data_IF_198659562923
#
_entry.id   IF_198659562923
#
_cell.length_a   1.000
_cell.length_b   1.000
_cell.length_c   1.000
_cell.angle_alpha   90.00
_cell.angle_beta   90.00
_cell.angle_gamma   90.00
#
_symmetry.space_group_name_H-M   'P 1'
#
loop_
_entity.id
_entity.type
_entity.pdbx_description
1 polymer ?
#
# COMPACT_ATOMS: atom_id res chain seq x y z
N UNK A 1 -41.82 18.53 -9.55
CA UNK A 1 -40.50 18.57 -10.25
C UNK A 1 -39.59 19.06 -9.81
N UNK A 2 -39.75 20.30 -8.80
CA UNK A 2 -38.69 21.59 -8.32
C UNK A 2 -37.74 20.22 -7.40
N UNK A 3 -38.68 19.57 -6.21
CA UNK A 3 -38.04 19.00 -5.19
C UNK A 3 -37.38 17.66 -5.63
N UNK A 4 -37.39 17.04 -6.82
CA UNK A 4 -36.30 15.98 -7.39
C UNK A 4 -35.17 16.67 -8.03
N UNK A 5 -35.37 17.42 -8.32
CA UNK A 5 -33.92 18.05 -9.04
C UNK A 5 -32.97 18.77 -8.11
N UNK A 6 -33.54 19.60 -7.16
CA UNK A 6 -32.86 19.64 -5.52
C UNK A 6 -32.03 18.36 -4.95
N UNK A 7 -32.78 17.40 -4.69
CA UNK A 7 -32.12 15.58 -4.66
C UNK A 7 -31.23 15.26 -5.31
N UNK A 8 -31.90 15.77 -6.95
CA UNK A 8 -30.66 14.80 -7.83
C UNK A 8 -29.26 15.62 -7.58
N UNK A 9 -29.70 17.07 -7.64
CA UNK A 9 -28.14 17.53 -7.23
C UNK A 9 -27.69 17.69 -6.29
N UNK A 10 -27.69 17.43 -4.80
CA UNK A 10 -27.62 16.91 -3.65
C UNK A 10 -26.93 15.81 -3.51
N UNK A 11 -27.51 14.72 -4.45
CA UNK A 11 -26.66 13.37 -4.70
C UNK A 11 -25.59 13.53 -5.54
N UNK A 12 -25.74 13.92 -6.60
CA UNK A 12 -24.63 14.73 -7.56
C UNK A 12 -23.09 15.19 -6.81
N UNK A 13 -23.47 16.11 -6.01
CA UNK A 13 -22.58 16.97 -4.55
C UNK A 13 -22.38 15.67 -4.18
N UNK A 14 -23.27 14.85 -3.44
CA UNK A 14 -22.40 14.30 -2.43
C UNK A 14 -21.36 13.18 -2.76
N UNK A 15 -22.15 12.48 -4.38
CA UNK A 15 -21.08 11.30 -5.08
C UNK A 15 -19.62 12.15 -5.06
N UNK A 16 -19.50 13.38 -5.45
CA UNK A 16 -18.30 14.18 -6.75
C UNK A 16 -17.71 14.33 -5.37
N UNK A 17 -18.11 15.15 -4.18
CA UNK A 17 -17.25 15.96 -3.05
C UNK A 17 -16.53 14.85 -1.84
N UNK A 18 -17.77 14.18 -1.86
CA UNK A 18 -17.49 13.22 -0.65
C UNK A 18 -17.06 11.45 -1.17
N UNK A 19 -18.01 10.82 -1.31
CA UNK A 19 -17.63 9.28 -1.97
C UNK A 19 -16.22 9.21 -2.69
N UNK A 20 -16.84 9.90 -3.95
CA UNK A 20 -14.93 9.76 -4.66
C UNK A 20 -13.61 10.64 -4.01
N UNK A 21 -14.18 11.33 -3.36
CA UNK A 21 -12.86 11.75 -2.95
C UNK A 21 -12.20 10.73 -1.56
N UNK A 22 -13.48 10.28 -0.38
CA UNK A 22 -13.31 9.08 -0.11
C UNK A 22 -12.12 8.09 -0.71
N UNK A 23 -12.52 7.97 -1.89
CA UNK A 23 -12.25 6.64 -2.30
C UNK A 23 -11.12 6.81 -3.11
N UNK A 24 -10.89 7.83 -3.14
CA UNK A 24 -9.45 8.76 -3.41
C UNK A 24 -8.23 8.65 -2.11
N UNK A 25 -8.50 8.79 -1.10
CA UNK A 25 -8.07 8.62 0.10
C UNK A 25 -7.73 7.76 0.42
N UNK A 26 -8.89 6.57 0.54
CA UNK A 26 -8.63 5.20 0.79
C UNK A 26 -7.73 4.41 -0.02
N UNK A 27 -7.54 4.75 -1.46
CA UNK A 27 -6.31 3.91 -2.25
C UNK A 27 -5.41 4.69 -1.59
N UNK A 28 -5.34 5.81 -1.90
CA UNK A 28 -3.76 6.68 -1.64
C UNK A 28 -3.13 6.16 -0.19
N UNK A 29 -3.61 6.12 0.63
CA UNK A 29 -3.75 4.98 2.25
C UNK A 29 -3.02 3.49 1.96
N UNK A 30 -3.54 2.89 0.75
CA UNK A 30 -3.86 1.57 0.34
C UNK A 30 -1.81 1.41 -0.07
N UNK A 31 -1.67 2.51 -0.68
CA UNK A 31 -0.44 2.60 -1.75
C UNK A 31 0.39 2.64 -1.01
N UNK A 32 0.17 4.05 0.41
CA UNK A 32 1.29 4.13 0.82
C UNK A 32 1.90 2.80 2.29
N UNK A 33 0.76 1.96 2.63
CA UNK A 33 0.63 0.73 3.02
C UNK A 33 1.21 -0.37 2.20
N UNK A 34 0.99 -0.23 0.92
CA UNK A 34 1.90 -1.28 -0.13
C UNK A 34 3.48 -0.99 -0.21
N UNK A 35 3.50 0.48 -0.16
CA UNK A 35 5.01 0.85 -0.11
C UNK A 35 5.71 0.24 0.91
N UNK A 36 5.34 0.86 2.21
CA UNK A 36 6.04 0.10 3.47
C UNK A 36 6.12 -1.50 3.53
N UNK A 37 4.98 -1.79 2.75
CA UNK A 37 5.19 -3.42 3.21
C UNK A 37 6.53 -4.01 2.28
N UNK A 38 6.54 -3.16 1.29
CA UNK A 38 7.73 -3.59 0.35
C UNK A 38 9.11 -3.34 0.29
N UNK A 39 9.42 -2.21 1.47
CA UNK A 39 10.28 -1.66 2.07
C UNK A 39 10.60 -2.94 3.14
N UNK A 40 9.71 -3.69 3.58
CA UNK A 40 10.09 -4.49 4.78
C UNK A 40 10.39 -6.06 4.29
N UNK A 41 9.87 -6.07 3.22
CA UNK A 41 10.37 -7.34 2.44
C UNK A 41 11.77 -7.17 1.41
N UNK A 42 11.87 -6.17 1.67
CA UNK A 42 13.51 -5.85 1.12
C UNK A 42 14.38 -5.92 2.06
N UNK A 43 14.16 -5.26 3.21
CA UNK A 43 14.68 -5.17 4.76
C UNK A 43 15.01 -6.51 4.98
N UNK A 44 13.88 -7.70 4.90
CA UNK A 44 14.01 -9.42 5.28
C UNK A 44 15.13 -9.96 4.35
N UNK A 45 15.11 -9.43 3.08
CA UNK A 45 16.08 -9.75 2.15
C UNK A 45 17.53 -9.68 2.17
N UNK A 46 17.89 -8.46 2.22
CA UNK A 46 19.21 -8.23 2.99
C UNK A 46 19.45 -8.62 4.06
N UNK A 47 18.98 -8.84 5.13
CA UNK A 47 18.76 -9.80 6.77
C UNK A 47 19.51 -10.92 6.58
N UNK A 48 18.44 -11.84 5.48
CA UNK A 48 19.14 -12.95 4.90
C UNK A 48 20.47 -13.04 4.05
N UNK A 49 20.47 -12.16 3.77
CA UNK A 49 21.74 -12.56 2.51
C UNK A 49 22.88 -12.00 3.80
N UNK A 50 22.43 -10.92 4.52
CA UNK A 50 23.93 -10.74 5.57
C UNK A 50 23.90 -12.03 6.53
N UNK A 51 23.02 -12.76 6.61
CA UNK A 51 23.15 -14.26 7.46
C UNK A 51 23.28 -15.16 6.92
N UNK A 52 23.33 -15.26 5.57
CA UNK A 52 24.41 -16.11 4.94
C UNK A 52 25.61 -15.93 4.90
N UNK A 53 26.00 -14.88 4.37
CA UNK A 53 27.36 -14.23 4.27
C UNK A 53 28.18 -14.49 5.52
N UNK A 54 27.53 -14.19 7.19
CA UNK A 54 28.13 -14.22 8.11
C UNK A 54 28.07 -15.93 8.46
N UNK A 55 27.67 -16.71 7.83
CA UNK A 55 27.50 -18.45 8.14
C UNK A 55 28.58 -18.92 7.64
N UNK A 56 29.08 -18.16 6.27
CA UNK A 56 29.88 -18.81 5.17
C UNK A 56 30.88 -18.19 5.76
N UNK A 57 31.55 -17.62 7.28
CA UNK A 57 32.76 -16.68 7.26
C UNK A 57 33.55 -15.70 6.20
N UNK A 58 32.38 -15.39 5.22
CA UNK A 58 33.14 -14.80 4.40
C UNK A 58 32.82 -13.04 4.35
N UNK A 59 33.94 -12.40 3.93
CA UNK A 59 34.02 -10.75 4.49
C UNK A 59 32.90 -10.34 3.53
N UNK A 60 32.06 -9.53 3.88
CA UNK A 60 30.74 -8.78 3.56
C UNK A 60 31.20 -7.83 3.01
N UNK A 61 31.41 -7.33 1.55
CA UNK A 61 32.01 -6.53 0.86
C UNK A 61 30.87 -5.84 0.44
N UNK A 62 30.59 -4.75 -0.08
CA UNK A 62 29.30 -3.72 -0.32
C UNK A 62 29.55 -2.91 -1.03
N UNK A 63 28.68 -2.23 -1.46
CA UNK A 63 29.20 -0.50 -2.26
C UNK A 63 27.98 0.18 -1.81
N UNK A 64 28.37 1.55 -1.63
CA UNK A 64 27.28 2.35 -0.40
C UNK A 64 27.60 3.39 -1.17
N UNK A 65 26.58 3.97 -1.35
CA UNK A 65 26.03 5.17 -1.95
C UNK A 65 26.44 6.23 -0.97
N UNK A 66 27.06 7.24 -1.71
CA UNK A 66 27.65 8.25 -0.87
C UNK A 66 26.65 9.71 -1.38
N UNK A 67 25.95 9.88 -2.48
CA UNK A 67 25.07 10.66 -2.91
C UNK A 67 25.29 11.08 -4.11
N UNK A 68 25.07 11.56 -5.37
CA UNK A 68 24.95 11.95 -6.45
C UNK A 68 25.23 10.97 -7.55
N UNK A 69 24.82 9.60 -7.13
CA UNK A 69 25.20 8.49 -7.90
C UNK A 69 26.88 8.05 -7.82
N UNK A 70 27.54 8.86 -6.95
CA UNK A 70 29.01 8.18 -6.45
C UNK A 70 28.61 6.98 -5.31
N UNK A 71 29.61 6.42 -5.95
CA UNK A 71 29.48 4.88 -4.97
C UNK A 71 31.07 4.49 -4.53
N UNK A 72 31.12 4.06 -3.44
CA UNK A 72 32.54 3.36 -2.45
C UNK A 72 32.34 1.96 -1.93
N UNK A 73 33.69 1.31 -2.15
CA UNK A 73 33.55 -0.20 -1.92
C UNK A 73 33.97 0.07 -0.60
N UNK A 74 33.22 -0.85 0.42
CA UNK A 74 33.33 -0.76 1.70
C UNK A 74 33.25 -2.37 2.56
N UNK A 75 34.29 -2.44 3.19
CA UNK A 75 34.08 -3.93 3.75
C UNK A 75 34.02 -3.47 5.21
N UNK A 76 32.45 -4.48 5.52
CA UNK A 76 31.76 -4.63 6.98
C UNK A 76 32.84 -5.41 8.39
N UNK A 77 33.62 -4.92 8.77
CA UNK A 77 34.21 -5.60 9.49
C UNK A 77 33.91 -6.74 10.80
N UNK A 78 32.14 -6.17 11.21
CA UNK A 78 31.36 -7.14 12.25
C UNK A 78 30.00 -7.44 11.58
N UNK A 79 29.43 -8.36 10.20
CA UNK A 79 28.37 -8.08 9.88
C UNK A 79 27.37 -8.67 11.42
N UNK A 80 27.49 -9.32 12.63
CA UNK A 80 26.39 -9.67 13.32
C UNK A 80 25.18 -9.09 14.02
N UNK A 81 25.31 -7.66 13.48
CA UNK A 81 23.93 -7.19 14.30
C UNK A 81 24.04 -5.80 12.82
N UNK A 82 22.25 -5.43 12.88
CA UNK A 82 22.22 -4.53 11.90
C UNK A 82 21.40 -3.35 12.95
N UNK A 83 21.34 -2.21 12.15
CA UNK A 83 20.83 -1.16 12.95
C UNK A 83 19.28 -0.41 12.07
N UNK A 84 18.45 -1.05 12.83
CA UNK A 84 17.04 -1.03 12.14
C UNK A 84 16.53 0.57 12.67
N UNK A 85 15.70 1.32 11.75
CA UNK A 85 14.67 2.68 12.15
C UNK A 85 13.27 1.87 12.73
N UNK A 86 13.20 1.83 14.14
CA UNK A 86 12.08 1.76 14.87
C UNK A 86 10.94 2.69 14.62
N UNK A 87 11.81 3.78 14.49
CA UNK A 87 10.26 5.07 14.32
C UNK A 87 11.32 6.27 15.42
N UNK A 88 10.50 7.58 14.82
CA UNK A 88 10.89 8.71 15.95
C UNK A 88 12.20 9.21 15.10
N UNK A 89 12.79 8.36 14.05
CA UNK A 89 14.26 8.83 14.49
C UNK A 89 15.32 7.98 14.86
N UNK A 90 14.66 7.23 15.84
CA UNK A 90 15.43 6.36 16.62
C UNK A 90 16.47 4.96 16.06
N UNK A 91 17.15 5.06 15.99
CA UNK A 91 18.29 3.27 15.50
C UNK A 91 18.07 2.31 16.64
N UNK A 92 17.65 1.03 16.42
CA UNK A 92 18.21 -0.13 17.64
C UNK A 92 18.90 -0.96 17.08
N UNK A 93 20.15 -1.42 17.60
CA UNK A 93 20.99 -2.43 17.25
C UNK A 93 20.52 -3.53 17.22
N UNK A 94 20.00 -4.53 16.49
CA UNK A 94 19.57 -5.71 16.79
C UNK A 94 20.44 -6.87 16.15
N UNK A 95 20.16 -8.06 16.39
CA UNK A 95 20.68 -9.13 15.97
C UNK A 95 19.63 -9.62 15.06
N UNK A 96 19.88 -10.76 13.90
CA UNK A 96 19.35 -10.67 12.95
C UNK A 96 18.36 -11.58 13.03
N UNK A 97 17.94 -12.45 14.30
CA UNK A 97 16.60 -12.94 14.44
C UNK A 97 15.46 -12.27 15.22
N UNK A 98 16.43 -10.91 16.05
CA UNK A 98 15.45 -9.75 16.47
C UNK A 98 15.07 -9.31 15.40
N UNK A 99 15.59 -8.67 14.29
CA UNK A 99 15.26 -8.13 13.40
C UNK A 99 14.64 -8.52 12.74
N UNK A 100 14.55 -9.75 11.77
CA UNK A 100 13.26 -11.19 11.26
C UNK A 100 12.01 -10.85 12.26
N UNK A 101 12.38 -10.96 13.39
CA UNK A 101 10.98 -10.99 14.67
C UNK A 101 10.36 -9.21 14.18
N UNK A 102 10.98 -8.75 14.33
CA UNK A 102 10.91 -7.27 14.42
C UNK A 102 9.73 -6.85 12.89
N UNK A 103 10.71 -7.38 12.28
CA UNK A 103 9.60 -7.18 10.23
C UNK A 103 8.65 -7.96 10.57
N UNK A 104 8.57 -9.37 10.54
CA UNK A 104 7.38 -10.07 10.39
C UNK A 104 5.86 -9.29 11.35
N UNK A 105 6.54 -8.95 12.51
CA UNK A 105 5.28 -8.39 13.52
C UNK A 105 5.31 -7.00 12.64
N UNK A 106 5.63 -6.46 11.98
CA UNK A 106 5.39 -5.32 11.26
C UNK A 106 4.70 -5.71 10.08
N UNK A 107 5.14 -6.63 9.38
CA UNK A 107 4.31 -7.36 8.39
C UNK A 107 2.76 -7.65 8.67
N UNK A 108 2.80 -8.32 9.90
CA UNK A 108 0.97 -8.59 9.93
C UNK A 108 0.21 -7.17 10.44
N UNK A 109 0.79 -6.63 11.02
CA UNK A 109 0.26 -5.37 11.01
C UNK A 109 -0.16 -4.02 9.95
N UNK A 110 0.61 -4.70 9.05
CA UNK A 110 0.39 -3.80 7.85
C UNK A 110 -0.65 -4.76 6.97
N UNK A 111 -0.51 -5.85 6.94
CA UNK A 111 -1.47 -6.36 6.54
C UNK A 111 -2.85 -6.60 7.32
N UNK A 112 -3.15 -6.32 8.20
CA UNK A 112 -4.36 -6.10 8.53
C UNK A 112 -4.70 -4.53 8.37
N UNK A 113 -4.46 -3.79 8.37
CA UNK A 113 -3.97 -2.60 8.04
C UNK A 113 -4.57 -2.40 5.85
N UNK A 114 -3.72 -3.36 5.44
CA UNK A 114 -4.18 -3.60 3.99
C UNK A 114 -5.28 -4.11 3.96
N UNK A 115 -5.86 -4.48 4.88
CA UNK A 115 -7.12 -5.58 4.30
C UNK A 115 -8.47 -4.61 5.07
N UNK A 116 -8.12 -3.87 6.03
CA UNK A 116 -9.49 -2.94 6.30
C UNK A 116 -9.51 -2.01 5.19
N UNK A 117 -8.06 -1.40 4.58
CA UNK A 117 -8.36 -0.54 3.85
C UNK A 117 -9.55 -1.00 2.59
N UNK A 118 -8.65 -2.37 2.00
CA UNK A 118 -9.57 -3.44 0.73
C UNK A 118 -10.89 -3.24 0.92
N UNK A 119 -11.59 -3.62 2.31
CA UNK A 119 -12.79 -3.80 2.69
C UNK A 119 -13.07 -2.54 2.66
N UNK A 120 -12.79 -1.33 3.00
CA UNK A 120 -12.97 0.01 2.99
C UNK A 120 -13.73 0.49 1.97
N UNK A 121 -12.94 0.38 0.82
CA UNK A 121 -12.87 0.64 -0.42
C UNK A 121 -13.88 -0.07 -1.00
N UNK A 122 -13.72 -1.25 -0.88
CA UNK A 122 -15.26 -2.17 -1.64
C UNK A 122 -16.60 -1.44 -1.03
N UNK A 123 -17.03 -1.08 0.06
CA UNK A 123 -17.90 -0.08 0.79
C UNK A 123 -17.87 0.99 -0.17
N UNK A 124 -16.91 1.84 0.11
CA UNK A 124 -16.92 2.66 -0.76
C UNK A 124 -17.82 3.20 -2.60
N UNK A 125 -17.41 1.59 -2.91
CA UNK A 125 -17.86 1.85 -4.19
C UNK A 125 -19.01 1.25 -4.48
N UNK A 126 -19.64 0.18 -3.57
CA UNK A 126 -20.71 -0.13 -3.19
C UNK A 126 -21.79 0.99 -3.12
N UNK A 127 -20.96 1.76 -2.53
CA UNK A 127 -22.12 3.09 -2.00
C UNK A 127 -22.20 3.92 -3.28
N UNK A 128 -21.02 4.02 -4.02
CA UNK A 128 -20.89 4.69 -5.42
C UNK A 128 -22.21 4.38 -6.27
N UNK A 129 -21.86 3.07 -6.43
CA UNK A 129 -22.73 2.32 -7.48
C UNK A 129 -24.11 2.16 -6.93
N UNK A 130 -24.49 2.26 -5.47
CA UNK A 130 -25.88 2.13 -5.26
C UNK A 130 -26.51 3.72 -5.66
N UNK A 131 -25.77 4.44 -5.44
CA UNK A 131 -26.22 6.07 -5.38
C UNK A 131 -26.58 6.31 -6.68
N UNK A 132 -25.54 6.21 -7.55
CA UNK A 132 -25.67 6.18 -9.21
C UNK A 132 -26.74 5.55 -9.52
N UNK A 133 -27.02 4.24 -9.33
CA UNK A 133 -28.63 3.63 -9.87
C UNK A 133 -29.70 4.15 -9.56
N UNK A 134 -29.75 4.59 -7.97
CA UNK A 134 -30.78 5.84 -7.14
C UNK A 134 -31.11 6.87 -8.14
N UNK A 135 -29.80 7.63 -8.53
CA UNK A 135 -30.04 8.59 -9.49
C UNK A 135 -30.45 8.54 -11.07
N UNK A 136 -29.89 7.48 -11.52
CA UNK A 136 -30.45 6.95 -12.63
C UNK A 136 -32.03 6.56 -12.61
N UNK A 137 -32.46 5.92 -11.56
CA UNK A 137 -34.04 5.58 -11.53
C UNK A 137 -34.94 7.07 -10.91
N UNK A 138 -34.28 7.86 -10.44
CA UNK A 138 -34.80 9.82 -9.98
C UNK A 138 -35.00 10.20 -11.51
N UNK A 139 -34.21 10.28 -12.40
CA UNK A 139 -34.30 10.74 -13.46
C UNK A 139 -34.67 10.13 -14.64
N UNK A 140 -35.12 8.55 -14.21
CA UNK A 140 -36.29 7.76 -15.95
C UNK A 140 -35.28 7.34 -16.85
N UNK A 141 -33.65 7.07 -16.50
CA UNK A 141 -33.30 6.62 -17.41
C UNK A 141 -32.82 5.22 -17.67
N UNK A 142 -33.23 4.56 -19.33
CA UNK A 142 -33.01 3.13 -19.10
C UNK A 142 -31.61 2.82 -18.37
N UNK A 143 -32.16 1.70 -18.05
CA UNK A 143 -30.66 0.72 -17.98
C UNK A 143 -30.13 0.47 -19.19
N UNK A 144 -28.80 1.00 -19.22
CA UNK A 144 -28.02 0.50 -20.30
C UNK A 144 -27.66 -1.16 -19.64
N UNK A 145 -28.01 -1.93 -20.74
CA UNK A 145 -27.34 -3.41 -21.01
C UNK A 145 -25.96 -3.13 -21.20
N UNK A 146 -24.86 -4.09 -20.56
CA UNK A 146 -23.70 -4.12 -20.82
C UNK A 146 -23.17 -4.22 -22.07
N UNK A 147 -22.20 -3.35 -22.84
CA UNK A 147 -21.67 -3.61 -23.91
C UNK A 147 -21.41 -5.27 -24.77
N UNK A 148 -21.62 -6.04 -25.27
CA UNK A 148 -21.42 -7.45 -25.12
C UNK A 148 -19.82 -7.45 -25.40
N UNK A 149 -19.59 -8.00 -24.33
CA UNK A 149 -17.80 -8.41 -24.02
C UNK A 149 -17.26 -9.31 -25.41
N UNK A 150 -16.85 -8.35 -25.97
CA UNK A 150 -15.80 -8.95 -27.39
C UNK A 150 -14.83 -9.56 -26.23
N UNK A 151 -15.54 -10.89 -27.12
CA UNK A 151 -14.00 -12.10 -26.98
C UNK A 151 -12.93 -11.65 -27.49
N UNK A 152 -11.67 -10.94 -27.03
CA UNK A 152 -10.60 -10.62 -27.52
C UNK A 152 -10.57 -12.38 -28.05
N UNK A 153 -10.09 -12.37 -29.18
CA UNK A 153 -9.76 -13.63 -29.97
C UNK A 153 -8.65 -13.91 -29.94
N UNK A 154 -7.57 -14.67 -29.36
CA UNK A 154 -6.39 -14.86 -29.40
C UNK A 154 -5.42 -14.38 -29.32
#
# INVERSE_FOLDING_TARGET
MADVRAKVLQYETFLNEVLKEDLRRCLEEREKVCSKLSELLQLRTIIERIQEVQKNEETFRTQVDLGCNFYVQAVVPDPSKVCVQVGLGFFVELTHEEALWFVGRREVVLEQDLKRLSEDSANIKAHIQMTLQCLRELQGLPMETDPPKRRDVF
#
